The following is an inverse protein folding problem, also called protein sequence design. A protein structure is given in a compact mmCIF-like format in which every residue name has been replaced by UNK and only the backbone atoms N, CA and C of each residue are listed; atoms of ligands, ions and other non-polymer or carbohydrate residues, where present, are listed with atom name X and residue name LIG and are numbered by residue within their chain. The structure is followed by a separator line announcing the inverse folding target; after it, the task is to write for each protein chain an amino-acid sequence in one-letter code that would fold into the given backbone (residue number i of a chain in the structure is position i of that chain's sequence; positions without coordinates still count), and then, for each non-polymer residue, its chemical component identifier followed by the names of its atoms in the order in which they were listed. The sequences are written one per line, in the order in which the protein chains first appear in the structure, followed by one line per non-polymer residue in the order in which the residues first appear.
data_IF_500342032145
#
_entry.id   IF_500342032145
#
_cell.length_a   1.000
_cell.length_b   1.000
_cell.length_c   1.000
_cell.angle_alpha   90.00
_cell.angle_beta   90.00
_cell.angle_gamma   90.00
#
_symmetry.space_group_name_H-M   'P 1'
#
loop_
_entity.id
_entity.type
_entity.pdbx_description
1 polymer ?
#
# COMPACT_ATOMS: atom_id res chain seq x y z
N UNK A 1 -6.73 -8.13 43.12
CA UNK A 1 -7.87 -7.85 41.61
C UNK A 1 -8.57 -8.71 40.79
N UNK A 2 -10.05 -7.96 41.22
CA UNK A 2 -11.00 -8.82 40.12
C UNK A 2 -10.49 -8.95 39.17
N UNK A 3 -10.19 -9.79 37.98
CA UNK A 3 -10.60 -9.68 36.98
C UNK A 3 -12.01 -9.46 36.20
N UNK A 4 -11.89 -8.56 35.66
CA UNK A 4 -13.52 -8.61 35.23
C UNK A 4 -13.24 -9.27 34.15
N UNK A 5 -14.48 -9.89 33.89
CA UNK A 5 -14.91 -10.57 33.31
C UNK A 5 -14.65 -10.26 31.53
N UNK A 6 -14.08 -10.18 30.39
CA UNK A 6 -14.72 -9.43 29.44
C UNK A 6 -14.56 -10.91 28.36
N UNK A 7 -15.22 -10.12 27.68
CA UNK A 7 -15.56 -11.47 26.51
C UNK A 7 -14.98 -11.11 24.98
N UNK A 8 -13.52 -11.70 24.82
CA UNK A 8 -12.89 -11.55 23.97
C UNK A 8 -13.76 -11.53 22.36
N UNK A 9 -13.51 -10.83 21.91
CA UNK A 9 -14.05 -10.38 20.30
C UNK A 9 -13.15 -10.91 19.23
N UNK A 10 -12.48 -9.85 19.13
CA UNK A 10 -10.92 -10.21 17.81
C UNK A 10 -9.44 -9.36 18.37
N UNK A 11 -9.02 -9.98 17.99
CA UNK A 11 -7.04 -8.94 18.08
C UNK A 11 -6.53 -8.65 17.08
N UNK A 12 -5.44 -7.69 16.95
CA UNK A 12 -5.18 -7.66 15.41
C UNK A 12 -3.51 -7.96 15.97
N UNK A 13 -3.12 -8.21 14.61
CA UNK A 13 -1.64 -8.24 14.61
C UNK A 13 -0.42 -7.01 14.83
N UNK A 14 0.44 -7.36 14.93
CA UNK A 14 1.74 -6.28 15.35
C UNK A 14 1.89 -5.54 14.54
N UNK A 15 1.55 -5.46 13.29
CA UNK A 15 1.36 -4.47 11.91
C UNK A 15 0.26 -4.37 11.12
N UNK A 16 -1.01 -5.31 11.91
CA UNK A 16 -2.18 -4.85 10.70
C UNK A 16 -2.14 -5.06 9.73
N UNK A 17 -1.54 -6.42 9.27
CA UNK A 17 -2.11 -6.40 8.01
C UNK A 17 -3.14 -7.22 7.33
N UNK A 18 -3.93 -8.21 8.25
CA UNK A 18 -5.22 -8.18 8.28
C UNK A 18 -5.90 -6.58 8.64
N UNK A 19 -6.60 -6.57 7.90
CA UNK A 19 -7.57 -4.84 8.28
C UNK A 19 -8.91 -5.65 9.34
N UNK A 20 -9.31 -5.20 10.39
CA UNK A 20 -10.53 -5.13 11.37
C UNK A 20 -11.25 -4.30 11.68
N UNK A 21 -11.94 -4.32 10.78
CA UNK A 21 -12.90 -2.98 11.32
C UNK A 21 -14.12 -3.40 11.99
N UNK A 22 -15.10 -2.46 12.68
CA UNK A 22 -15.69 -3.10 13.66
C UNK A 22 -16.79 -2.00 13.86
N UNK A 23 -18.12 -2.53 14.12
CA UNK A 23 -18.97 -1.22 14.53
C UNK A 23 -18.77 -1.32 15.87
N UNK A 24 -19.20 -0.12 16.35
CA UNK A 24 -18.91 0.90 17.61
C UNK A 24 -20.07 0.16 18.41
N UNK A 25 -21.05 0.28 17.94
CA UNK A 25 -22.75 -0.01 18.90
C UNK A 25 -22.63 -1.71 18.75
N UNK A 26 -22.17 -2.42 17.84
CA UNK A 26 -22.36 -3.76 18.19
C UNK A 26 -22.03 -5.17 18.01
N UNK A 27 -20.34 -4.37 18.03
CA UNK A 27 -19.06 -4.74 18.08
C UNK A 27 -18.97 -6.13 17.03
N UNK A 28 -20.10 -5.89 16.10
CA UNK A 28 -20.02 -6.51 14.71
C UNK A 28 -18.47 -6.29 13.93
N UNK A 29 -17.75 -7.29 13.32
CA UNK A 29 -16.40 -6.67 12.48
C UNK A 29 -16.76 -7.27 11.31
N UNK A 30 -15.50 -7.37 10.72
CA UNK A 30 -15.56 -7.72 8.89
C UNK A 30 -13.78 -7.32 8.67
N UNK A 31 -13.25 -8.25 7.55
CA UNK A 31 -12.30 -7.69 7.15
C UNK A 31 -12.79 -6.75 6.03
N UNK A 32 -13.74 -6.35 5.70
CA UNK A 32 -14.21 -5.60 4.37
C UNK A 32 -15.27 -4.36 5.23
N UNK A 33 -14.92 -3.38 5.58
CA UNK A 33 -15.82 -2.19 6.00
C UNK A 33 -16.97 -1.82 5.10
N UNK A 34 -17.22 -2.42 3.99
CA UNK A 34 -18.38 -2.58 3.02
C UNK A 34 -19.31 -3.41 4.12
N UNK A 35 -19.18 -4.46 4.63
CA UNK A 35 -20.15 -5.16 5.35
C UNK A 35 -20.82 -4.77 6.64
N UNK A 36 -20.26 -3.79 6.98
CA UNK A 36 -20.36 -3.22 8.63
C UNK A 36 -21.29 -2.10 8.03
N UNK A 37 -21.32 -1.56 6.66
CA UNK A 37 -22.48 -0.40 6.28
C UNK A 37 -23.68 -0.31 6.65
N UNK A 38 -24.82 0.27 7.17
CA UNK A 38 -25.73 0.32 7.22
C UNK A 38 -26.57 1.55 6.28
N UNK A 39 -26.33 1.16 5.06
CA UNK A 39 -26.55 2.23 3.72
C UNK A 39 -28.21 3.31 4.45
N UNK A 40 -28.59 2.57 5.47
CA UNK A 40 -30.39 3.25 4.99
C UNK A 40 -30.15 3.93 6.72
N UNK A 41 -29.16 4.51 7.40
CA UNK A 41 -29.18 5.46 8.23
C UNK A 41 -27.18 6.05 8.19
N UNK A 42 -26.83 6.05 6.96
CA UNK A 42 -25.87 6.57 6.73
C UNK A 42 -24.82 8.27 6.49
N UNK A 43 -24.72 7.76 7.79
CA UNK A 43 -23.72 9.38 8.10
C UNK A 43 -22.09 9.42 7.58
N UNK A 44 -21.84 10.46 7.19
CA UNK A 44 -20.05 10.85 7.06
C UNK A 44 -19.21 10.67 8.36
N UNK A 45 -18.34 10.33 9.01
CA UNK A 45 -17.49 10.60 9.95
C UNK A 45 -16.53 12.19 9.57
N UNK A 46 -16.51 13.09 9.66
CA UNK A 46 -16.20 14.02 9.42
C UNK A 46 -14.69 14.08 9.86
N UNK A 47 -14.48 13.85 10.59
CA UNK A 47 -13.14 13.48 11.15
C UNK A 47 -12.05 12.48 10.17
N UNK A 48 -12.97 11.27 10.40
CA UNK A 48 -12.27 9.96 9.52
C UNK A 48 -12.40 10.53 8.09
N UNK A 49 -12.94 10.73 7.38
CA UNK A 49 -13.58 11.29 5.99
C UNK A 49 -12.30 12.82 5.71
N UNK A 50 -11.84 13.37 6.50
CA UNK A 50 -10.81 14.44 6.76
C UNK A 50 -9.46 14.03 6.46
N UNK A 51 -9.38 12.64 7.21
CA UNK A 51 -8.40 11.86 7.42
C UNK A 51 -7.67 10.99 6.01
N UNK A 52 -8.73 10.48 5.54
CA UNK A 52 -8.48 9.59 4.28
C UNK A 52 -8.58 10.24 3.24
N UNK A 53 -8.81 11.71 3.24
CA UNK A 53 -8.55 12.20 2.01
C UNK A 53 -6.97 12.73 2.22
N UNK A 54 -6.87 13.23 3.32
CA UNK A 54 -5.01 13.27 3.38
C UNK A 54 -4.23 12.51 2.39
N UNK A 55 -4.76 10.99 2.80
CA UNK A 55 -3.66 10.07 2.96
C UNK A 55 -4.15 9.12 1.75
N UNK A 56 -5.30 9.56 1.02
CA UNK A 56 -6.07 8.18 0.13
C UNK A 56 -6.43 6.93 0.85
N UNK A 57 -6.42 6.66 1.94
CA UNK A 57 -6.53 5.49 2.72
C UNK A 57 -7.07 5.89 4.42
N UNK A 58 -7.81 4.97 5.17
CA UNK A 58 -8.52 4.94 6.39
C UNK A 58 -6.85 4.98 7.34
N UNK A 59 -6.99 6.07 8.57
CA UNK A 59 -5.54 5.94 9.24
C UNK A 59 -6.17 6.23 10.71
N UNK A 60 -5.26 6.07 11.83
CA UNK A 60 -5.40 6.29 13.46
C UNK A 60 -6.96 5.88 13.64
N UNK A 61 -7.30 4.43 13.39
CA UNK A 61 -8.26 4.04 13.77
C UNK A 61 -9.83 4.36 13.21
N UNK A 62 -9.35 5.81 12.36
CA UNK A 62 -10.85 5.94 12.13
C UNK A 62 -11.07 5.85 10.32
N UNK A 63 -12.04 5.85 10.07
CA UNK A 63 -13.19 5.31 8.94
C UNK A 63 -13.92 6.50 8.42
N UNK A 64 -13.60 7.24 7.68
CA UNK A 64 -15.05 7.73 6.53
C UNK A 64 -16.37 7.65 7.27
N UNK A 65 -16.87 6.86 7.80
CA UNK A 65 -18.04 6.59 8.23
C UNK A 65 -18.56 6.38 9.58
N UNK A 66 -19.53 7.31 10.03
CA UNK A 66 -19.92 6.97 11.44
C UNK A 66 -20.46 5.96 11.91
N UNK A 67 -19.80 5.55 13.47
CA UNK A 67 -19.82 4.64 13.99
C UNK A 67 -18.85 3.39 13.71
N UNK A 68 -18.14 3.33 12.31
CA UNK A 68 -17.90 2.31 12.12
C UNK A 68 -15.66 3.02 12.28
N UNK A 69 -15.04 2.04 12.68
CA UNK A 69 -13.17 2.15 13.61
C UNK A 69 -13.07 0.83 12.82
N UNK A 70 -11.69 0.85 13.03
CA UNK A 70 -10.37 -0.47 12.32
C UNK A 70 -9.71 0.16 13.60
N UNK A 71 -9.30 -1.45 14.09
CA UNK A 71 -8.26 -1.77 15.33
C UNK A 71 -6.98 -1.54 14.87
N UNK A 72 -6.00 -0.25 15.46
CA UNK A 72 -4.59 -0.52 14.75
C UNK A 72 -3.63 -1.54 16.05
N UNK A 73 -2.95 -1.95 15.60
CA UNK A 73 -1.67 -2.66 15.64
C UNK A 73 -1.73 -3.24 17.17
N UNK A 74 -1.56 -4.04 17.78
CA UNK A 74 -1.59 -4.61 19.41
C UNK A 74 -3.25 -3.98 20.18
N UNK A 75 -3.57 -4.19 19.20
CA UNK A 75 -5.31 -3.48 19.51
C UNK A 75 -6.42 -5.26 19.64
N UNK A 76 -6.98 -5.21 20.89
CA UNK A 76 -7.58 -6.15 21.11
C UNK A 76 -9.05 -5.38 21.69
N UNK A 77 -10.36 -6.14 20.85
CA UNK A 77 -11.63 -5.81 21.07
C UNK A 77 -12.23 -6.31 22.06
N UNK A 78 -12.79 -6.50 22.82
CA UNK A 78 -13.93 -7.10 24.28
C UNK A 78 -15.16 -6.53 24.34
N UNK A 79 -16.40 -7.19 25.04
CA UNK A 79 -17.10 -6.46 25.63
C UNK A 79 -17.08 -6.70 26.89
N UNK A 80 -17.12 -5.56 27.67
CA UNK A 80 -17.15 -5.66 29.00
C UNK A 80 -18.15 -6.51 30.03
N UNK A 81 -18.58 -6.62 30.94
CA UNK A 81 -19.19 -6.80 31.75
C UNK A 81 -20.41 -6.08 31.78
N UNK A 82 -20.70 -4.87 30.91
CA UNK A 82 -21.51 -4.30 31.09
C UNK A 82 -22.00 -4.58 29.26
N UNK A 83 -21.91 -5.13 28.47
CA UNK A 83 -22.29 -5.72 27.25
C UNK A 83 -21.16 -4.44 26.44
N UNK A 84 -20.61 -3.03 27.42
CA UNK A 84 -20.72 -2.06 26.35
C UNK A 84 -18.91 -2.64 25.60
N UNK A 85 -17.86 -2.10 24.46
CA UNK A 85 -17.28 -2.37 23.77
C UNK A 85 -16.04 -1.53 24.33
N UNK A 86 -15.37 -2.37 24.31
CA UNK A 86 -13.58 -1.65 24.84
C UNK A 86 -12.77 -2.37 24.01
N UNK A 87 -11.66 -1.01 23.76
CA UNK A 87 -10.56 -1.54 22.81
C UNK A 87 -9.34 -1.35 23.87
N UNK A 88 -8.54 -2.62 23.92
CA UNK A 88 -7.48 -2.49 24.45
C UNK A 88 -5.94 -2.66 23.94
N UNK A 89 -5.14 -1.72 24.84
CA UNK A 89 -4.06 -1.85 23.95
C UNK A 89 -3.15 -2.69 24.44
N UNK A 90 -2.61 -3.65 24.28
CA UNK A 90 -1.83 -4.78 24.40
C UNK A 90 -0.88 -3.86 24.45
N UNK A 91 0.83 -4.92 24.71
CA UNK A 91 2.22 -4.32 24.99
C UNK A 91 2.59 -4.37 23.27
N UNK A 92 2.99 -3.54 23.35
CA UNK A 92 4.31 -3.61 21.57
C UNK A 92 5.62 -4.05 22.12
N UNK A 93 5.38 -5.02 21.20
CA UNK A 93 6.68 -6.02 21.37
C UNK A 93 7.63 -5.68 20.52
N UNK A 94 7.39 -4.19 19.49
CA UNK A 94 8.84 -3.72 18.72
C UNK A 94 9.62 -2.71 19.76
N UNK A 95 8.67 -2.08 20.89
CA UNK A 95 9.70 -1.38 21.51
C UNK A 95 11.05 -1.80 22.32
N UNK A 96 11.05 -3.28 22.49
CA UNK A 96 11.97 -4.07 22.92
C UNK A 96 13.10 -3.83 22.63
N UNK A 97 12.93 -3.79 21.38
CA UNK A 97 14.24 -3.63 19.72
C UNK A 97 14.21 -2.60 19.37
N UNK A 98 13.51 -1.42 19.40
CA UNK A 98 14.40 -0.16 19.13
C UNK A 98 16.12 0.57 19.16
N UNK A 99 16.27 -0.03 20.96
CA UNK A 99 17.71 0.28 21.03
C UNK A 99 18.60 -0.82 20.86
N UNK A 100 18.20 -1.49 20.54
CA UNK A 100 19.38 -3.41 20.52
C UNK A 100 19.61 -2.92 18.79
N UNK A 101 21.00 -3.77 18.31
CA UNK A 101 21.97 -4.06 17.79
C UNK A 101 21.75 -5.44 16.99
N UNK A 102 21.51 -5.42 16.00
CA UNK A 102 21.16 -6.98 15.34
C UNK A 102 22.14 -7.45 13.98
N UNK A 103 23.33 -8.09 14.27
CA UNK A 103 24.48 -8.39 12.87
C UNK A 103 23.56 -8.49 11.77
N UNK A 104 24.41 -8.38 10.85
CA UNK A 104 24.06 -8.47 9.50
C UNK A 104 24.11 -10.07 9.25
N UNK A 105 24.89 -11.03 9.57
CA UNK A 105 24.74 -12.32 9.70
C UNK A 105 23.34 -13.25 10.38
N UNK A 106 23.08 -13.14 11.36
CA UNK A 106 21.83 -13.41 12.18
C UNK A 106 20.61 -13.25 11.40
N UNK A 107 20.47 -11.35 10.81
CA UNK A 107 19.41 -11.10 9.88
C UNK A 107 19.55 -12.17 8.80
N UNK A 108 20.78 -12.34 8.04
CA UNK A 108 20.63 -12.77 6.99
C UNK A 108 20.49 -14.92 6.67
N UNK A 109 20.46 -15.20 7.84
CA UNK A 109 20.39 -16.60 8.20
C UNK A 109 18.94 -16.33 8.46
N UNK A 110 17.91 -15.70 9.29
CA UNK A 110 17.01 -15.40 9.15
C UNK A 110 15.93 -15.29 8.20
N UNK A 111 16.45 -14.17 7.05
CA UNK A 111 15.80 -14.58 6.01
C UNK A 111 15.60 -15.76 4.81
N UNK A 112 16.77 -16.14 4.70
CA UNK A 112 17.34 -17.28 4.42
C UNK A 112 16.49 -18.43 4.93
N UNK A 113 16.43 -18.87 6.17
CA UNK A 113 15.73 -19.84 6.45
C UNK A 113 14.17 -19.82 6.47
N UNK A 114 13.84 -18.12 6.29
CA UNK A 114 11.93 -18.17 6.15
C UNK A 114 11.81 -18.27 4.74
N UNK A 115 13.23 -18.26 3.70
CA UNK A 115 12.50 -18.57 2.28
C UNK A 115 12.24 -19.80 1.83
N UNK A 116 13.53 -20.35 2.49
CA UNK A 116 13.63 -22.04 2.74
C UNK A 116 12.45 -22.38 3.10
N UNK A 117 12.34 -22.66 4.58
CA UNK A 117 10.84 -23.28 5.01
C UNK A 117 9.76 -22.99 4.24
N UNK A 118 9.67 -22.09 3.59
CA UNK A 118 8.64 -21.29 2.61
C UNK A 118 8.30 -22.37 1.24
N UNK A 119 9.77 -22.61 0.76
CA UNK A 119 10.02 -23.76 -0.56
C UNK A 119 9.89 -24.85 -0.47
N UNK A 120 10.32 -25.47 0.73
CA UNK A 120 10.46 -26.85 1.68
C UNK A 120 8.83 -27.32 1.50
N UNK A 121 8.30 -26.05 2.42
CA UNK A 121 6.24 -26.49 2.52
C UNK A 121 5.88 -26.75 0.93
N UNK A 122 6.68 -26.32 -0.12
CA UNK A 122 6.27 -26.40 -1.78
C UNK A 122 6.92 -27.09 -2.61
N UNK A 123 7.36 -27.95 -1.93
CA UNK A 123 8.93 -28.90 -2.81
C UNK A 123 8.08 -29.09 -4.41
N UNK A 124 7.37 -29.81 -4.32
CA UNK A 124 6.46 -30.40 -5.54
C UNK A 124 5.90 -29.22 -6.22
N UNK A 125 5.92 -28.34 -6.06
CA UNK A 125 5.00 -26.78 -6.83
C UNK A 125 6.07 -25.64 -7.65
N UNK A 126 5.80 -25.20 -8.66
CA UNK A 126 6.39 -23.81 -8.66
C UNK A 126 6.19 -22.88 -8.11
N UNK A 127 7.02 -21.79 -8.01
CA UNK A 127 6.46 -20.58 -6.99
C UNK A 127 6.19 -19.55 -7.72
N UNK A 128 5.05 -18.99 -7.64
CA UNK A 128 5.48 -17.45 -7.96
C UNK A 128 6.05 -16.33 -7.91
N UNK A 129 7.26 -15.86 -8.16
CA UNK A 129 7.74 -14.51 -7.53
C UNK A 129 7.56 -14.00 -8.42
N UNK A 130 7.33 -12.63 -7.67
CA UNK A 130 7.05 -11.53 -8.43
C UNK A 130 8.20 -10.30 -8.43
N UNK A 131 8.75 -10.30 -9.51
CA UNK A 131 10.17 -9.84 -10.15
C UNK A 131 10.28 -8.27 -10.15
N UNK A 132 10.87 -7.58 -9.35
CA UNK A 132 10.52 -5.94 -10.11
C UNK A 132 12.78 -5.92 -9.93
N UNK A 133 13.67 -6.50 -9.86
CA UNK A 133 14.79 -6.15 -10.02
C UNK A 133 15.03 -5.31 -9.01
N UNK A 134 14.24 -5.40 -7.83
CA UNK A 134 14.63 -4.29 -6.61
C UNK A 134 15.57 -5.38 -5.58
N UNK A 135 16.12 -4.79 -3.95
CA UNK A 135 16.81 -6.03 -3.40
C UNK A 135 16.10 -6.94 -2.82
N UNK A 136 14.55 -6.67 -2.49
CA UNK A 136 13.33 -7.71 -1.82
C UNK A 136 13.71 -8.52 -2.67
N UNK A 137 12.80 -8.41 -3.90
CA UNK A 137 12.61 -9.35 -4.79
C UNK A 137 14.11 -10.65 -5.75
N UNK A 138 14.76 -9.78 -5.21
CA UNK A 138 16.07 -9.70 -5.73
C UNK A 138 16.72 -10.94 -4.24
N UNK A 139 16.38 -11.00 -3.15
CA UNK A 139 16.85 -11.66 -1.86
C UNK A 139 15.98 -13.22 -1.99
N UNK A 140 15.36 -13.24 -2.42
CA UNK A 140 13.90 -14.04 -2.43
C UNK A 140 14.38 -15.12 -3.63
N UNK A 141 14.81 -14.28 -4.95
CA UNK A 141 15.45 -15.14 -5.98
C UNK A 141 16.59 -15.93 -5.70
N UNK A 142 17.29 -15.10 -4.91
CA UNK A 142 18.78 -15.68 -4.55
C UNK A 142 18.83 -16.83 -3.62
N UNK A 143 18.00 -16.56 -2.59
CA UNK A 143 17.94 -17.98 -1.00
C UNK A 143 17.05 -19.21 -1.32
N UNK A 144 16.27 -18.67 -2.79
CA UNK A 144 15.37 -19.77 -2.92
C UNK A 144 16.70 -21.07 -3.47
N UNK A 145 15.92 -22.11 -2.55
CA UNK A 145 17.12 -23.43 -2.88
C UNK A 145 16.94 -23.59 -4.66
N UNK A 146 15.68 -24.27 -4.93
CA UNK A 146 15.15 -24.57 -6.21
C UNK A 146 15.39 -23.72 -7.20
N UNK A 147 16.07 -23.47 -8.07
CA UNK A 147 15.87 -22.22 -8.81
C UNK A 147 14.74 -22.55 -10.28
N UNK A 148 14.65 -24.15 -10.19
CA UNK A 148 14.11 -24.67 -11.04
C UNK A 148 12.36 -24.37 -11.08
N UNK A 149 12.03 -24.36 -9.85
CA UNK A 149 10.92 -24.09 -9.79
C UNK A 149 10.69 -22.74 -9.79
N UNK A 150 11.50 -22.06 -9.75
CA UNK A 150 10.95 -20.15 -9.36
C UNK A 150 10.52 -20.14 -11.17
N UNK A 151 9.06 -19.20 -11.06
CA UNK A 151 8.64 -18.91 -11.72
C UNK A 151 8.47 -17.34 -11.54
N UNK A 152 9.45 -16.93 -12.18
CA UNK A 152 9.70 -15.14 -12.20
C UNK A 152 8.78 -14.13 -12.57
N UNK A 153 8.16 -12.83 -12.37
CA UNK A 153 6.87 -12.41 -12.78
C UNK A 153 7.42 -11.34 -13.06
N UNK A 154 7.37 -10.41 -14.20
CA UNK A 154 7.75 -8.67 -14.14
C UNK A 154 6.67 -7.89 -14.71
N UNK A 155 6.53 -6.65 -14.08
CA UNK A 155 5.67 -5.69 -15.51
C UNK A 155 6.41 -4.59 -15.66
N UNK A 156 6.43 -3.65 -16.30
CA UNK A 156 6.63 -2.66 -16.60
C UNK A 156 5.88 -1.51 -16.31
N UNK A 157 6.78 -0.18 -15.83
CA UNK A 157 5.58 1.19 -16.03
C UNK A 157 5.72 1.89 -17.18
N UNK A 158 6.19 1.49 -17.97
CA UNK A 158 6.39 2.15 -19.61
C UNK A 158 5.38 1.34 -20.56
N UNK A 159 5.06 2.46 -21.20
CA UNK A 159 4.17 1.58 -22.63
C UNK A 159 5.51 1.06 -23.24
N UNK A 160 6.31 0.72 -23.31
CA UNK A 160 7.58 -0.25 -23.45
C UNK A 160 7.87 -0.98 -22.18
N UNK A 161 7.13 -1.87 -22.42
CA UNK A 161 7.56 -2.85 -20.71
C UNK A 161 9.08 -3.49 -20.89
N UNK A 162 9.56 -3.51 -22.01
CA UNK A 162 11.38 -4.06 -21.95
C UNK A 162 11.88 -2.50 -21.95
N UNK A 163 11.61 -2.02 -21.69
CA UNK A 163 12.35 -1.12 -21.76
C UNK A 163 12.53 -0.38 -20.16
N UNK A 164 11.26 -0.71 -19.51
CA UNK A 164 11.36 -0.71 -17.84
C UNK A 164 12.67 -0.64 -16.87
N UNK A 165 12.98 0.33 -16.45
CA UNK A 165 13.94 -0.19 -15.55
C UNK A 165 14.18 -1.53 -14.36
N UNK A 166 12.72 -1.50 -14.03
CA UNK A 166 12.32 -3.25 -13.01
C UNK A 166 12.14 -4.15 -13.91
N UNK A 167 11.54 -3.82 -15.75
CA UNK A 167 11.80 -4.86 -16.39
C UNK A 167 13.27 -5.54 -16.50
N UNK A 168 14.44 -4.38 -16.80
CA UNK A 168 15.68 -4.65 -17.13
C UNK A 168 16.05 -5.32 -16.18
N UNK A 169 16.02 -4.97 -14.96
CA UNK A 169 17.12 -5.67 -13.53
C UNK A 169 16.17 -6.85 -13.37
N UNK A 170 14.94 -7.35 -13.40
CA UNK A 170 14.10 -8.53 -12.94
C UNK A 170 15.20 -9.34 -14.17
N UNK A 171 15.44 -9.13 -15.91
CA UNK A 171 15.65 -10.16 -16.35
C UNK A 171 17.12 -10.14 -16.35
N UNK A 172 18.01 -9.61 -16.14
CA UNK A 172 19.25 -9.83 -16.01
C UNK A 172 19.37 -10.30 -14.33
N UNK A 173 18.80 -10.46 -13.28
CA UNK A 173 19.18 -11.02 -12.13
C UNK A 173 18.09 -12.37 -12.28
N UNK A 174 17.29 -12.67 -13.18
CA UNK A 174 16.77 -14.07 -13.55
C UNK A 174 17.70 -15.08 -14.76
N UNK A 175 18.43 -14.29 -15.54
CA UNK A 175 19.45 -15.01 -16.08
C UNK A 175 20.20 -15.64 -15.58
N UNK A 176 21.08 -14.41 -14.61
CA UNK A 176 22.30 -14.79 -13.64
C UNK A 176 21.85 -16.17 -12.79
N UNK A 177 21.08 -16.10 -12.34
CA UNK A 177 20.26 -16.92 -11.25
C UNK A 177 19.97 -18.34 -12.06
N UNK A 178 19.56 -18.40 -13.11
CA UNK A 178 19.39 -19.15 -13.88
C UNK A 178 17.55 -19.72 -13.73
N UNK A 179 16.74 -19.02 -13.44
CA UNK A 179 15.54 -18.71 -13.34
C UNK A 179 14.41 -18.63 -14.29
N UNK A 180 13.27 -19.20 -14.21
CA UNK A 180 12.38 -19.00 -15.31
C UNK A 180 11.77 -17.72 -15.42
N UNK A 181 12.20 -16.80 -16.15
CA UNK A 181 11.61 -15.34 -16.48
C UNK A 181 10.25 -15.07 -16.95
N UNK A 182 9.40 -14.04 -16.75
CA UNK A 182 8.20 -13.83 -17.60
C UNK A 182 7.72 -12.43 -17.55
N UNK A 183 7.48 -11.58 -18.53
CA UNK A 183 6.99 -10.04 -18.90
C UNK A 183 5.50 -10.39 -18.57
N UNK A 184 4.62 -9.76 -17.97
CA UNK A 184 3.22 -9.29 -17.84
C UNK A 184 2.76 -8.03 -18.26
N UNK A 185 2.61 -8.18 -19.73
CA UNK A 185 1.97 -6.51 -19.74
C UNK A 185 0.56 -6.18 -19.14
N UNK A 186 0.38 -5.09 -18.83
CA UNK A 186 -0.39 -4.82 -18.05
C UNK A 186 -0.71 -3.27 -18.59
N UNK A 187 -2.08 -2.86 -18.40
CA UNK A 187 -2.15 -1.37 -19.31
C UNK A 187 -3.82 -1.22 -18.97
N UNK A 188 -4.67 -2.42 -18.84
CA UNK A 188 -6.35 -1.99 -18.79
C UNK A 188 -6.66 -2.30 -17.25
N UNK A 189 -6.13 -2.20 -16.43
CA UNK A 189 -6.63 -2.13 -15.08
C UNK A 189 -7.43 -1.42 -14.48
N UNK A 190 -8.04 -0.62 -15.14
CA UNK A 190 -9.12 0.37 -15.11
C UNK A 190 -10.61 -0.23 -14.93
N UNK A 191 -10.42 -1.29 -15.92
CA UNK A 191 -11.86 -2.45 -15.55
C UNK A 191 -11.92 -3.02 -14.54
N UNK A 192 -10.86 -2.99 -13.39
CA UNK A 192 -10.61 -4.18 -12.33
C UNK A 192 -11.24 -2.59 -10.92
N UNK A 193 -12.17 -1.57 -11.31
CA UNK A 193 -12.03 -0.71 -10.50
C UNK A 193 -13.22 -1.17 -9.49
N UNK A 194 -14.38 -1.64 -10.16
CA UNK A 194 -15.83 -1.90 -9.70
C UNK A 194 -14.92 -3.27 -8.01
N UNK A 195 -14.44 -4.15 -9.02
CA UNK A 195 -14.20 -5.18 -7.69
C UNK A 195 -13.05 -4.90 -6.85
N UNK A 196 -11.88 -4.01 -7.13
CA UNK A 196 -11.73 -2.69 -6.52
C UNK A 196 -12.28 -2.75 -5.02
N UNK A 197 -13.30 -1.99 -5.18
CA UNK A 197 -14.29 -1.32 -4.08
C UNK A 197 -14.77 -1.80 -4.18
N UNK A 198 -15.45 -3.37 -4.18
CA UNK A 198 -15.94 -5.02 -3.72
C UNK A 198 -15.15 -5.33 -2.43
N UNK A 199 -13.63 -5.59 -3.18
CA UNK A 199 -12.67 -5.90 -2.14
C UNK A 199 -12.12 -4.71 -1.02
N UNK A 200 -12.11 -3.70 -1.06
CA UNK A 200 -11.29 -2.32 -0.23
C UNK A 200 -12.42 -2.13 0.05
N UNK A 201 -13.31 -0.93 -0.97
CA UNK A 201 -14.21 0.00 -0.41
C UNK A 201 -13.39 1.23 -0.10
N UNK A 202 -14.07 1.76 1.00
CA UNK A 202 -13.62 3.49 1.40
C UNK A 202 -12.51 2.93 2.36
N UNK A 203 -11.94 1.77 2.63
CA UNK A 203 -10.09 2.01 3.23
C UNK A 203 -9.49 2.33 2.62
N UNK A 204 -9.19 2.43 1.36
CA UNK A 204 -8.08 2.83 0.82
C UNK A 204 -8.38 3.12 -0.90
N UNK A 205 -7.67 4.56 -1.75
CA UNK A 205 -8.17 4.31 -3.27
C UNK A 205 -7.83 3.48 -3.91
N UNK A 206 -8.63 3.63 -4.88
CA UNK A 206 -8.27 2.58 -6.18
C UNK A 206 -7.48 2.36 -7.05
N UNK A 207 -6.72 3.14 -6.68
CA UNK A 207 -4.80 3.17 -7.45
C UNK A 207 -4.57 1.72 -7.65
N UNK A 208 -4.53 1.06 -6.72
CA UNK A 208 -3.85 -0.62 -6.40
C UNK A 208 -4.32 -1.71 -7.35
N UNK A 209 -5.64 -1.09 -8.56
CA UNK A 209 -5.93 -2.13 -9.16
C UNK A 209 -4.98 -2.86 -10.13
N UNK A 210 -4.06 -2.11 -10.46
CA UNK A 210 -3.50 -2.47 -11.64
C UNK A 210 -2.19 -4.03 -11.53
N UNK A 211 -2.45 -4.40 -10.11
CA UNK A 211 -2.37 -5.68 -9.40
C UNK A 211 -3.45 -7.03 -9.45
N UNK A 212 -4.70 -6.26 -9.90
CA UNK A 212 -5.48 -7.59 -10.62
C UNK A 212 -5.35 -7.64 -11.85
N UNK A 213 -5.37 -6.67 -12.44
CA UNK A 213 -4.34 -7.15 -13.97
C UNK A 213 -3.24 -7.99 -13.83
N UNK A 214 -2.28 -7.88 -12.84
CA UNK A 214 -1.19 -8.39 -13.14
C UNK A 214 -0.99 -9.90 -13.23
N UNK A 215 -2.04 -10.54 -11.82
CA UNK A 215 -1.72 -11.59 -11.11
C UNK A 215 -3.46 -12.11 -11.18
N UNK A 216 -4.44 -12.08 -12.79
CA UNK A 216 -5.57 -12.27 -13.53
C UNK A 216 -4.37 -13.07 -14.38
N UNK A 217 -3.61 -12.05 -14.88
CA UNK A 217 -2.64 -12.66 -16.11
C UNK A 217 -2.01 -13.83 -15.63
N UNK A 218 -1.27 -13.42 -15.00
CA UNK A 218 -0.50 -14.70 -14.49
C UNK A 218 -1.43 -15.69 -13.85
N UNK A 219 -2.38 -16.17 -13.58
CA UNK A 219 -3.70 -17.38 -13.63
C UNK A 219 -3.63 -17.49 -14.34
N UNK A 220 -4.13 -17.05 -15.83
CA UNK A 220 -4.22 -17.32 -16.98
C UNK A 220 -3.95 -17.95 -17.67
N UNK A 221 -2.22 -18.20 -17.44
CA UNK A 221 -1.24 -18.33 -18.58
C UNK A 221 -0.97 -19.19 -17.59
N UNK A 222 -0.60 -19.77 -16.48
CA UNK A 222 0.02 -20.54 -15.14
C UNK A 222 -0.76 -20.44 -14.02
N UNK A 223 -1.54 -21.93 -13.98
CA UNK A 223 -2.66 -22.39 -12.81
C UNK A 223 -2.11 -21.76 -11.47
N UNK A 224 -2.80 -22.11 -10.36
CA UNK A 224 -2.38 -20.85 -9.05
C UNK A 224 -0.98 -21.65 -8.72
N UNK A 225 -0.45 -21.04 -8.13
CA UNK A 225 1.10 -21.41 -7.59
C UNK A 225 1.16 -20.74 -6.43
N UNK A 226 1.68 -21.62 -5.12
CA UNK A 226 2.30 -20.78 -3.94
C UNK A 226 2.97 -19.26 -4.18
N UNK A 227 2.78 -18.37 -3.83
CA UNK A 227 3.37 -16.93 -4.19
C UNK A 227 4.25 -16.56 -3.14
N UNK A 228 5.76 -16.44 -3.50
CA UNK A 228 6.19 -15.52 -2.25
C UNK A 228 6.60 -14.11 -2.83
N UNK A 229 6.96 -13.31 -1.92
CA UNK A 229 6.82 -11.94 -2.45
C UNK A 229 7.82 -10.79 -1.17
N UNK A 230 8.33 -10.06 -2.02
CA UNK A 230 9.28 -8.67 -1.40
C UNK A 230 8.63 -7.90 -0.91
N UNK A 231 6.94 -7.55 -0.82
CA UNK A 231 6.48 -6.61 -0.05
C UNK A 231 6.55 -6.37 0.95
N UNK A 232 7.06 -4.56 1.40
CA UNK A 232 7.86 -3.78 1.89
C UNK A 232 9.15 -3.49 2.74
N UNK A 233 9.75 -4.86 2.30
CA UNK A 233 10.95 -5.53 2.59
C UNK A 233 12.10 -4.01 2.29
N UNK A 234 12.15 -2.78 1.81
CA UNK A 234 13.12 -2.02 1.49
C UNK A 234 12.79 -0.72 2.51
N UNK A 235 11.47 -1.41 2.72
CA UNK A 235 11.18 -0.05 4.05
C UNK A 235 11.67 -0.84 5.58
N UNK A 236 11.84 -1.37 5.71
CA UNK A 236 12.63 -2.30 7.02
C UNK A 236 13.85 -2.19 6.96
N UNK A 237 14.62 -2.26 5.95
CA UNK A 237 16.08 -2.49 5.21
C UNK A 237 17.04 -1.08 4.79
N UNK A 238 16.13 0.11 4.88
CA UNK A 238 16.59 1.33 5.24
C UNK A 238 16.63 2.31 3.86
N UNK A 239 15.51 2.53 3.21
CA UNK A 239 15.25 2.63 1.86
C UNK A 239 14.66 3.80 2.36
N UNK A 240 14.23 4.19 3.40
CA UNK A 240 13.29 5.25 3.84
C UNK A 240 13.67 6.06 5.30
N UNK A 241 14.03 7.14 5.30
CA UNK A 241 13.69 7.81 6.51
C UNK A 241 12.75 8.89 6.82
N UNK A 242 12.25 8.95 7.85
CA UNK A 242 11.42 9.49 8.61
C UNK A 242 11.72 11.00 9.06
N UNK A 243 11.34 12.04 8.79
CA UNK A 243 12.00 13.42 9.63
C UNK A 243 11.21 13.35 11.10
N UNK A 244 11.81 14.47 11.87
CA UNK A 244 11.43 14.47 13.53
C UNK A 244 9.93 14.55 12.93
N UNK A 245 9.29 13.93 14.05
CA UNK A 245 8.11 14.60 14.46
C UNK A 245 7.86 15.52 15.79
N UNK A 246 7.65 16.57 15.63
CA UNK A 246 7.87 17.49 17.00
C UNK A 246 5.98 17.45 17.48
N UNK A 247 5.18 17.99 16.31
CA UNK A 247 4.00 18.40 16.95
C UNK A 247 2.81 17.49 16.08
N UNK A 248 1.45 17.51 16.67
CA UNK A 248 0.08 16.62 15.99
C UNK A 248 0.65 17.11 14.38
N UNK A 249 0.96 17.95 14.02
CA UNK A 249 0.67 18.61 12.48
C UNK A 249 1.83 17.74 11.80
N UNK A 250 3.18 17.32 12.08
CA UNK A 250 3.91 16.10 11.40
C UNK A 250 3.45 15.37 11.09
N UNK A 251 2.73 14.49 12.10
CA UNK A 251 1.91 13.18 12.07
C UNK A 251 1.31 13.23 10.57
N UNK A 252 1.11 13.85 9.78
CA UNK A 252 0.98 13.52 8.46
C UNK A 252 2.34 12.67 7.49
N UNK A 253 3.08 13.17 8.06
CA UNK A 253 4.43 12.52 6.86
C UNK A 253 4.55 11.19 7.30
N UNK A 254 3.82 10.55 8.62
CA UNK A 254 3.78 8.82 8.83
C UNK A 254 3.27 8.65 7.51
N UNK A 255 1.95 9.24 6.72
CA UNK A 255 1.10 8.43 5.96
C UNK A 255 0.97 8.95 4.72
N UNK A 256 2.01 10.11 4.09
CA UNK A 256 2.02 10.77 3.26
C UNK A 256 1.96 9.72 2.30
N UNK A 257 1.06 9.33 0.80
CA UNK A 257 1.67 8.39 -0.25
C UNK A 257 1.98 9.52 -1.59
N UNK A 258 2.75 9.54 -2.66
CA UNK A 258 3.21 10.39 -3.79
C UNK A 258 2.01 10.72 -4.40
N UNK A 259 1.30 11.58 -4.36
CA UNK A 259 0.42 12.60 -4.82
C UNK A 259 -1.00 11.46 -5.34
N UNK A 260 -1.32 10.66 -4.14
CA UNK A 260 -2.35 9.86 -4.39
C UNK A 260 -3.31 10.12 -3.02
N UNK A 261 -3.56 11.60 -3.08
CA UNK A 261 -4.47 11.94 -2.01
C UNK A 261 -5.54 13.00 -2.44
N UNK A 262 -6.15 14.02 -1.67
CA UNK A 262 -7.43 14.96 -2.31
C UNK A 262 -6.87 16.28 -1.48
N UNK A 263 -6.78 17.46 -2.25
CA UNK A 263 -6.23 18.48 -1.86
C UNK A 263 -8.01 19.05 -1.06
N UNK A 264 -7.57 19.20 0.18
CA UNK A 264 -8.53 19.31 1.16
C UNK A 264 -8.97 20.21 1.27
N UNK A 265 -8.69 21.55 -0.26
CA UNK A 265 -9.29 22.92 0.33
C UNK A 265 -10.04 22.83 -1.11
N UNK A 266 -10.59 21.73 -1.63
CA UNK A 266 -11.55 21.34 -2.28
C UNK A 266 -13.18 20.49 -1.17
N UNK A 267 -13.18 20.02 -0.54
CA UNK A 267 -14.08 19.85 0.28
C UNK A 267 -14.41 21.02 1.47
N UNK A 268 -15.91 20.54 1.04
CA UNK A 268 -16.49 21.55 1.76
C UNK A 268 -16.86 21.54 3.56
N UNK A 269 -16.18 20.50 4.14
CA UNK A 269 -16.27 20.07 5.56
C UNK A 269 -15.23 20.35 6.04
N UNK A 270 -15.27 21.52 7.35
CA UNK A 270 -14.12 22.46 7.86
C UNK A 270 -14.17 22.06 9.58
N UNK A 271 -13.84 21.07 9.62
CA UNK A 271 -13.29 20.07 10.90
C UNK A 271 -12.10 19.96 11.21
N UNK A 272 -11.63 20.50 12.83
CA UNK A 272 -10.28 19.84 13.39
C UNK A 272 -10.14 18.60 13.07
N UNK A 273 -9.29 18.06 13.12
CA UNK A 273 -8.66 16.56 13.11
C UNK A 273 -8.01 16.15 14.38
N UNK A 274 -8.65 15.49 15.61
CA UNK A 274 -8.11 15.18 16.57
C UNK A 274 -7.10 14.48 16.62
N UNK A 275 -7.54 13.55 15.90
CA UNK A 275 -6.50 11.91 15.81
C UNK A 275 -5.54 12.64 15.66
N UNK A 276 -4.74 13.44 15.13
CA UNK A 276 -3.07 13.60 15.04
C UNK A 276 -2.70 14.41 16.26
N UNK A 277 -3.28 15.32 17.10
CA UNK A 277 -3.44 15.92 18.41
C UNK A 277 -2.85 14.27 19.48
N UNK A 278 -3.91 13.54 19.37
CA UNK A 278 -4.29 12.36 20.26
C UNK A 278 -3.21 11.40 19.87
N UNK A 279 -2.93 10.72 18.27
CA UNK A 279 -1.94 10.22 18.08
C UNK A 279 -0.28 10.51 18.87
N UNK A 280 -0.46 11.67 18.55
CA UNK A 280 0.97 12.46 18.82
C UNK A 280 1.17 12.49 20.54
N UNK A 281 0.09 12.66 21.20
CA UNK A 281 0.26 12.58 22.34
C UNK A 281 0.42 11.27 23.20
N UNK A 282 0.34 10.25 22.79
CA UNK A 282 0.32 8.94 23.20
C UNK A 282 1.54 8.28 22.73
N UNK A 283 2.57 8.77 21.21
CA UNK A 283 3.28 7.97 20.90
C UNK A 283 4.86 9.29 21.18
N UNK A 284 4.21 10.21 21.56
CA UNK A 284 5.19 11.12 21.63
C UNK A 284 7.11 11.38 21.70
N UNK A 285 6.77 10.24 22.81
CA UNK A 285 7.92 10.13 23.26
C UNK A 285 8.62 9.03 22.49
N UNK A 286 7.88 8.10 22.19
CA UNK A 286 8.33 6.67 21.09
C UNK A 286 8.63 7.13 20.17
N UNK A 287 8.51 8.31 19.10
CA UNK A 287 8.30 8.66 18.10
C UNK A 287 9.90 10.01 18.27
N UNK A 288 10.55 10.08 19.14
CA UNK A 288 11.96 10.94 19.45
C UNK A 288 12.68 9.83 18.75
N UNK A 289 12.67 8.43 18.79
CA UNK A 289 13.32 6.97 18.22
C UNK A 289 12.75 7.01 16.49
N UNK A 290 14.24 7.28 15.74
CA UNK A 290 13.98 7.13 14.54
C UNK A 290 13.47 6.17 14.00
N UNK A 291 14.05 4.58 14.72
CA UNK A 291 13.39 3.25 14.48
C UNK A 291 12.17 3.48 14.31
N UNK A 292 11.21 4.11 15.74
CA UNK A 292 9.97 3.67 16.20
C UNK A 292 9.26 4.66 15.08
N UNK A 293 10.08 5.64 14.44
CA UNK A 293 9.21 6.77 13.32
C UNK A 293 9.33 5.77 12.03
N UNK A 294 10.24 4.88 11.68
CA UNK A 294 9.97 3.85 10.76
C UNK A 294 8.65 3.08 10.85
N UNK A 295 8.61 2.11 12.07
CA UNK A 295 7.55 1.02 12.32
C UNK A 295 6.50 1.91 12.53
N UNK A 296 6.23 2.99 12.88
CA UNK A 296 4.63 4.21 12.66
C UNK A 296 4.46 4.16 11.40
N UNK A 297 5.57 4.77 10.72
CA UNK A 297 4.99 4.83 9.30
C UNK A 297 5.03 3.77 8.10
N UNK A 298 5.40 2.61 8.97
CA UNK A 298 5.15 1.24 8.12
C UNK A 298 3.14 1.08 8.43
N UNK A 299 2.84 0.80 9.85
CA UNK A 299 2.01 0.98 10.18
C UNK A 299 0.52 1.48 10.19
N UNK A 300 1.14 3.00 9.93
CA UNK A 300 0.42 3.90 8.96
C UNK A 300 -0.30 3.42 7.60
N UNK A 301 0.98 3.21 7.19
CA UNK A 301 0.90 2.83 5.33
C UNK A 301 0.39 1.48 5.20
N UNK A 302 0.42 0.07 6.19
CA UNK A 302 0.02 -0.84 6.12
C UNK A 302 -1.40 -1.14 5.46
N UNK A 303 -2.51 -0.22 6.09
CA UNK A 303 -3.77 0.20 6.07
C UNK A 303 -3.74 -0.05 3.93
N UNK A 304 -3.00 1.08 3.48
CA UNK A 304 -3.26 0.97 1.46
C UNK A 304 -1.87 -0.02 1.33
N UNK A 305 -0.77 -0.55 2.29
CA UNK A 305 0.29 -1.75 1.66
C UNK A 305 -0.67 -2.97 1.54
N UNK A 306 -0.97 -3.50 2.31
CA UNK A 306 -1.88 -4.77 2.27
C UNK A 306 -2.48 -5.54 1.27
N UNK A 307 -3.21 -4.39 0.13
CA UNK A 307 -3.19 -4.83 -0.99
C UNK A 307 -2.40 -5.86 -1.89
N UNK A 308 -1.24 -5.76 -1.66
CA UNK A 308 0.28 -6.08 -2.32
C UNK A 308 0.13 -7.53 -1.72
N UNK A 309 -0.79 -8.47 -0.75
CA UNK A 309 -1.15 -9.17 -0.26
C UNK A 309 -2.11 -9.94 -0.72
N UNK A 310 -3.34 -9.26 -0.38
CA UNK A 310 -4.72 -9.80 -0.23
C UNK A 310 -5.20 -9.61 -1.79
N UNK A 311 -5.07 -8.77 -2.64
CA UNK A 311 -5.45 -8.80 -4.54
C UNK A 311 -4.99 -10.81 -4.59
N UNK A 312 -3.27 -10.94 -4.77
CA UNK A 312 -3.68 -12.13 -4.85
C UNK A 312 -4.04 -13.41 -3.82
N UNK A 313 -4.28 -13.09 -2.62
CA UNK A 313 -4.99 -14.33 -2.21
C UNK A 313 -6.67 -13.89 -2.78
N UNK A 314 -7.49 -12.88 -2.82
CA UNK A 314 -8.61 -12.82 -3.29
C UNK A 314 -8.64 -13.56 -4.85
N UNK A 315 -7.59 -13.76 -5.29
CA UNK A 315 -7.73 -14.24 -6.74
C UNK A 315 -6.92 -15.74 -6.63
N UNK A 316 -7.21 -16.21 -5.01
CA UNK A 316 -6.63 -17.80 -5.05
C UNK A 316 -5.46 -18.11 -4.52
N UNK A 317 -4.23 -17.10 -4.36
CA UNK A 317 -3.02 -17.36 -4.57
C UNK A 317 -2.42 -17.89 -3.02
N UNK A 318 -1.88 -18.69 -2.71
CA UNK A 318 -1.60 -18.63 -1.04
C UNK A 318 -0.19 -18.02 -1.23
N UNK A 319 -0.47 -17.01 -0.53
CA UNK A 319 0.74 -16.14 -0.17
C UNK A 319 1.56 -15.59 0.93
N UNK A 320 3.09 -15.52 0.68
CA UNK A 320 3.72 -15.31 1.94
C UNK A 320 4.91 -13.77 1.67
N UNK A 321 5.18 -13.90 2.66
CA UNK A 321 6.97 -12.72 2.88
C UNK A 321 7.44 -12.99 3.75
N UNK A 322 8.27 -12.82 3.75
CA UNK A 322 9.47 -12.75 4.95
C UNK A 322 9.70 -11.15 5.77
N UNK A 323 9.34 -10.27 4.63
CA UNK A 323 9.49 -8.96 5.79
C UNK A 323 7.65 -8.78 6.15
N UNK A 324 7.24 -9.48 6.27
CA UNK A 324 6.22 -9.10 7.21
C UNK A 324 6.17 -10.18 8.58
N UNK A 325 7.11 -11.36 8.79
CA UNK A 325 7.62 -11.23 9.98
C UNK A 325 8.12 -10.59 10.47
N UNK A 326 7.75 -11.05 12.26
CA UNK A 326 8.26 -9.55 13.34
C UNK A 326 9.66 -10.02 13.28
N UNK A 327 10.16 -11.01 13.39
CA UNK A 327 11.57 -11.11 13.56
C UNK A 327 12.73 -10.61 13.02
N UNK A 328 12.33 -11.23 11.45
CA UNK A 328 12.82 -10.66 10.58
C UNK A 328 12.82 -9.02 10.49
N UNK A 329 11.40 -8.36 10.61
CA UNK A 329 11.42 -7.01 10.50
C UNK A 329 12.40 -6.16 11.22
N UNK A 330 12.39 -6.88 12.85
CA UNK A 330 13.10 -6.15 13.59
C UNK A 330 14.41 -6.42 13.38
N UNK A 331 15.16 -7.84 13.59
CA UNK A 331 16.67 -8.28 12.86
C UNK A 331 17.03 -6.76 11.52
N UNK A 332 16.13 -6.93 10.89
CA UNK A 332 16.33 -5.66 9.36
C UNK A 332 16.76 -4.11 9.90
N UNK A 333 15.98 -3.88 10.82
CA UNK A 333 15.33 -2.61 11.20
C UNK A 333 16.59 -2.08 12.69
N UNK A 334 16.91 -2.65 13.14
CA UNK A 334 18.08 -2.76 14.04
C UNK A 334 19.45 -3.60 13.64
N UNK A 335 19.60 -3.56 12.27
CA UNK A 335 21.62 -3.52 12.09
C UNK A 335 21.91 -2.07 12.34
N UNK A 336 23.30 -1.88 12.58
CA UNK A 336 23.95 -0.85 12.86
C UNK A 336 23.58 0.14 11.98
N UNK A 337 23.46 1.49 12.21
CA UNK A 337 23.20 2.96 11.65
C UNK A 337 23.72 2.91 10.39
N UNK A 338 24.74 2.81 10.64
CA UNK A 338 25.81 2.88 9.36
C UNK A 338 26.27 2.14 8.03
N UNK A 339 25.28 1.07 8.56
CA UNK A 339 25.34 -0.09 7.65
C UNK A 339 24.02 0.17 7.45
N UNK A 340 22.97 0.44 7.60
CA UNK A 340 21.55 0.24 7.89
C UNK A 340 21.04 1.44 6.59
N UNK A 341 21.55 3.01 6.81
CA UNK A 341 21.68 3.78 5.82
C UNK A 341 21.61 3.79 4.61
N UNK A 342 20.31 3.70 3.40
CA UNK A 342 20.93 3.66 1.90
C UNK A 342 20.70 2.21 1.74
N UNK A 343 20.49 1.45 2.97
CA UNK A 343 20.49 -0.26 2.24
C UNK A 343 22.43 -1.01 2.08
N UNK A 344 23.19 -0.16 2.74
CA UNK A 344 24.22 -0.46 2.67
C UNK A 344 24.66 -1.95 2.38
N UNK A 345 24.59 -2.76 4.09
CA UNK A 345 24.36 -4.01 4.15
C UNK A 345 23.63 -4.91 2.82
N UNK A 346 22.95 -4.33 2.25
CA UNK A 346 22.65 -5.07 1.28
C UNK A 346 22.73 -4.94 -0.28
N UNK A 347 23.55 -3.54 -0.01
CA UNK A 347 24.56 -3.11 -1.76
C UNK A 347 25.74 -4.32 -1.21
N UNK A 348 26.80 -4.06 -0.53
CA UNK A 348 27.61 -5.13 -0.25
C UNK A 348 27.56 -6.47 -0.56
N UNK A 349 26.18 -6.99 0.01
CA UNK A 349 25.92 -8.53 0.27
C UNK A 349 25.67 -8.76 -1.52
N UNK A 350 25.06 -7.70 -2.44
CA UNK A 350 24.93 -8.04 -3.59
C UNK A 350 26.45 -8.18 -4.81
N UNK A 351 26.66 -7.71 -4.04
CA UNK A 351 27.69 -6.87 -4.99
C UNK A 351 29.03 -8.14 -4.65
N UNK A 352 29.11 -8.76 -3.17
CA UNK A 352 29.83 -10.22 -2.91
C UNK A 352 29.60 -11.13 -3.58
N UNK A 353 27.95 -11.27 -3.80
CA UNK A 353 27.57 -12.32 -4.87
C UNK A 353 27.31 -12.12 -6.13
N UNK A 354 28.11 -11.41 -7.21
CA UNK A 354 28.15 -10.81 -8.09
C UNK A 354 26.43 -10.30 -8.71
N UNK A 355 25.62 -9.41 -8.03
CA UNK A 355 24.26 -9.54 -8.46
C UNK A 355 24.36 -8.14 -8.38
N UNK A 356 24.86 -7.51 -7.96
CA UNK A 356 24.98 -5.77 -8.38
C UNK A 356 24.43 -5.49 -9.60
N UNK A 357 23.54 -4.62 -9.79
CA UNK A 357 23.31 -4.48 -10.91
C UNK A 357 23.24 -2.66 -11.18
N UNK A 358 24.12 -1.87 -10.23
CA UNK A 358 23.91 -0.36 -10.95
C UNK A 358 24.73 0.02 -11.61
N UNK A 359 25.09 -0.67 -12.70
CA UNK A 359 25.62 -0.47 -14.08
C UNK A 359 24.81 -0.27 -14.97
N UNK A 360 23.13 -0.54 -14.58
CA UNK A 360 22.15 -0.69 -15.61
C UNK A 360 21.55 0.15 -15.42
N UNK A 361 21.61 1.13 -14.56
CA UNK A 361 20.95 2.64 -13.92
C UNK A 361 20.97 3.35 -15.64
N UNK A 362 22.08 2.90 -16.47
CA UNK A 362 22.46 4.08 -17.87
C UNK A 362 21.27 3.57 -19.19
N UNK A 363 21.14 2.53 -18.78
CA UNK A 363 20.16 1.66 -19.99
C UNK A 363 18.67 2.00 -20.21
N UNK A 364 18.43 2.33 -18.84
CA UNK A 364 16.50 1.85 -18.74
C UNK A 364 16.25 3.75 -19.07
N UNK A 365 15.13 3.32 -19.73
CA UNK A 365 14.39 4.65 -20.20
C UNK A 365 13.44 4.70 -19.05
N UNK A 366 13.09 6.07 -18.15
CA UNK A 366 12.52 6.09 -16.53
C UNK A 366 11.17 6.37 -17.47
N UNK A 367 10.42 6.10 -18.19
CA UNK A 367 8.86 6.84 -18.10
C UNK A 367 7.47 6.07 -17.25
N UNK A 368 6.85 6.65 -16.47
CA UNK A 368 5.90 5.96 -16.24
C UNK A 368 4.78 6.37 -16.22
N UNK A 369 4.22 6.28 -17.60
CA UNK A 369 3.10 6.76 -17.81
C UNK A 369 2.24 5.64 -18.27
N UNK A 370 1.80 4.28 -16.98
CA UNK A 370 1.20 3.01 -17.14
C UNK A 370 -0.20 3.99 -16.59
N UNK A 371 -0.51 4.46 -15.62
CA UNK A 371 -1.63 5.26 -15.24
C UNK A 371 -2.11 5.91 -16.45
N UNK A 372 -1.49 6.65 -17.33
CA UNK A 372 -2.12 7.52 -18.45
C UNK A 372 -2.73 6.10 -19.70
N UNK A 373 -1.39 5.54 -19.62
CA UNK A 373 -1.75 4.46 -20.70
C UNK A 373 -3.29 3.68 -20.54
N UNK A 374 -3.79 3.42 -19.35
CA UNK A 374 -4.76 2.79 -18.95
C UNK A 374 -6.21 3.56 -18.96
N UNK A 375 -6.03 4.79 -18.31
CA UNK A 375 -6.70 6.07 -18.93
C UNK A 375 -7.21 6.12 -20.37
N UNK A 376 -6.43 5.61 -21.35
CA UNK A 376 -6.15 5.41 -22.67
C UNK A 376 -7.31 4.02 -23.33
N UNK A 377 -6.66 3.02 -22.50
CA UNK A 377 -7.40 1.60 -23.42
C UNK A 377 -8.45 1.34 -22.58
N UNK A 378 -8.45 1.90 -21.10
CA UNK A 378 -9.52 1.12 -20.90
C UNK A 378 -10.90 3.10 -19.88
N UNK A 379 -11.08 4.11 -20.52
CA UNK A 379 -11.87 5.06 -20.00
C UNK A 379 -12.82 4.79 -18.72
N UNK A 380 -12.19 5.86 -18.08
CA UNK A 380 -13.27 6.10 -16.77
C UNK A 380 -14.53 6.60 -16.83
N UNK A 381 -15.13 6.18 -16.15
CA UNK A 381 -16.44 6.62 -16.19
C UNK A 381 -16.45 8.26 -15.57
N UNK A 382 -17.33 9.21 -15.45
CA UNK A 382 -17.08 10.70 -15.00
C UNK A 382 -17.89 10.55 -13.60
N UNK A 383 -17.15 10.86 -12.74
CA UNK A 383 -17.70 11.22 -11.48
C UNK A 383 -18.93 12.11 -11.46
N UNK A 384 -19.92 11.80 -10.46
CA UNK A 384 -21.17 11.65 -10.43
C UNK A 384 -21.45 13.20 -9.70
N UNK A 385 -21.44 14.81 -10.46
CA UNK A 385 -21.40 15.92 -10.14
C UNK A 385 -22.31 15.97 -8.02
N UNK A 386 -23.45 15.31 -8.62
CA UNK A 386 -24.64 15.99 -7.84
C UNK A 386 -24.58 14.54 -6.69
N UNK A 387 -24.14 13.66 -6.41
CA UNK A 387 -23.35 12.94 -5.37
C UNK A 387 -22.44 13.17 -4.40
N UNK A 388 -21.61 13.89 -5.00
CA UNK A 388 -20.41 14.86 -4.42
C UNK A 388 -20.56 16.17 -4.01
N UNK A 389 -20.99 16.80 -5.04
CA UNK A 389 -21.18 18.37 -4.95
C UNK A 389 -21.33 18.72 -3.23
N UNK A 390 -22.52 17.94 -2.47
CA UNK A 390 -22.39 17.94 -1.20
C UNK A 390 -21.60 18.15 -0.15
N UNK A 391 -20.16 17.69 -0.72
CA UNK A 391 -19.03 17.39 0.28
C UNK A 391 -17.79 18.23 -0.79
N UNK A 392 -18.20 18.42 -1.67
CA UNK A 392 -16.93 18.18 -2.46
C UNK A 392 -17.19 20.02 -3.50
N UNK A 393 -15.80 20.79 -3.64
CA UNK A 393 -16.51 21.63 -4.54
C UNK A 393 -16.86 21.25 -6.18
N UNK A 394 -18.50 21.58 -6.46
CA UNK A 394 -18.58 21.20 -8.14
C UNK A 394 -17.57 21.12 -8.57
N UNK A 395 -17.49 22.81 -9.32
CA UNK A 395 -15.99 22.81 -10.05
C UNK A 395 -14.55 22.30 -10.19
N UNK A 396 -14.55 21.65 -9.05
CA UNK A 396 -13.33 20.71 -8.80
C UNK A 396 -13.65 19.22 -9.36
N UNK A 397 -15.09 18.98 -8.99
CA UNK A 397 -15.27 17.71 -9.59
C UNK A 397 -15.44 17.51 -11.16
N UNK A 398 -16.20 18.61 -11.51
CA UNK A 398 -15.80 18.53 -12.90
C UNK A 398 -14.15 19.12 -13.46
N UNK A 399 -13.97 19.75 -12.77
CA UNK A 399 -11.96 19.78 -13.61
C UNK A 399 -11.80 18.33 -13.33
N UNK A 400 -11.65 17.22 -12.40
CA UNK A 400 -11.22 16.05 -12.69
C UNK A 400 -11.91 15.17 -14.06
N UNK A 401 -13.14 15.27 -14.06
CA UNK A 401 -13.97 15.07 -15.14
C UNK A 401 -13.43 15.15 -16.33
N UNK A 402 -13.11 16.76 -16.42
CA UNK A 402 -12.73 17.11 -17.71
C UNK A 402 -11.48 16.64 -18.04
N UNK A 403 -10.41 16.41 -16.99
CA UNK A 403 -8.81 15.97 -17.06
C UNK A 403 -8.71 14.31 -16.87
N UNK A 404 -10.00 13.78 -16.96
CA UNK A 404 -9.53 12.56 -16.75
C UNK A 404 -9.85 11.50 -18.50
N UNK A 405 -10.10 12.53 -19.29
CA UNK A 405 -10.24 11.72 -20.47
C UNK A 405 -9.36 12.18 -21.34
N UNK A 406 -8.84 10.93 -21.93
CA UNK A 406 -7.36 10.81 -22.28
C UNK A 406 -8.05 10.60 -24.28
N UNK A 407 -8.81 11.08 -24.54
CA UNK A 407 -9.11 11.33 -26.52
C UNK A 407 -8.68 12.85 -26.48
N UNK A 408 -7.93 13.55 -25.63
CA UNK A 408 -7.63 15.05 -25.27
C UNK A 408 -6.29 15.39 -26.15
N UNK A 409 -5.54 15.53 -27.27
CA UNK A 409 -4.94 15.68 -27.54
C UNK A 409 -3.26 16.68 -26.74
N UNK A 410 -4.49 18.09 -26.08
CA UNK A 410 -3.64 18.73 -25.08
C UNK A 410 -3.06 17.66 -24.11
N UNK A 411 -4.10 17.02 -23.53
CA UNK A 411 -3.62 16.18 -22.25
C UNK A 411 -2.36 14.98 -23.32
N UNK A 412 -2.90 14.91 -23.67
CA UNK A 412 -1.43 13.64 -24.40
C UNK A 412 -0.14 14.15 -25.08
N UNK A 413 -0.47 15.65 -25.48
CA UNK A 413 0.99 16.61 -25.62
C UNK A 413 1.69 16.92 -24.48
N UNK A 414 0.90 17.41 -23.15
CA UNK A 414 1.53 17.97 -21.72
C UNK A 414 1.88 16.49 -21.17
N UNK A 415 1.22 15.37 -21.14
CA UNK A 415 1.33 14.15 -20.61
C UNK A 415 3.19 14.06 -21.06
N UNK A 416 3.05 13.83 -22.59
CA UNK A 416 4.59 13.52 -23.67
C UNK A 416 5.54 14.07 -22.97
N UNK A 417 5.07 15.72 -22.99
CA UNK A 417 5.92 16.37 -22.61
C UNK A 417 6.79 16.32 -20.99
N UNK A 418 6.00 16.35 -19.74
CA UNK A 418 5.94 16.04 -18.33
C UNK A 418 6.89 14.60 -18.40
N UNK A 419 7.20 13.86 -19.46
CA UNK A 419 7.95 12.11 -19.48
C UNK A 419 8.82 12.59 -20.30
N UNK A 420 9.64 13.66 -21.27
CA UNK A 420 10.37 13.74 -21.90
C UNK A 420 11.77 14.00 -20.52
N UNK A 421 12.76 13.67 -20.58
CA UNK A 421 14.23 13.24 -20.09
C UNK A 421 14.34 14.63 -18.97
N UNK A 422 14.56 15.51 -19.85
CA UNK A 422 15.02 17.26 -19.43
C UNK A 422 13.63 18.02 -19.32
N UNK A 423 12.58 17.62 -19.62
CA UNK A 423 11.46 18.60 -19.19
C UNK A 423 11.01 18.28 -17.94
N UNK A 424 10.72 17.07 -17.77
CA UNK A 424 10.61 16.42 -15.99
C UNK A 424 10.92 17.20 -15.18
N UNK A 425 12.00 17.33 -15.21
CA UNK A 425 12.49 18.22 -13.75
C UNK A 425 12.56 19.74 -13.94
N UNK A 426 11.65 20.43 -15.01
CA UNK A 426 11.84 21.81 -15.18
C UNK A 426 10.39 21.96 -14.81
N UNK A 427 9.34 21.42 -15.49
CA UNK A 427 7.96 21.80 -15.62
C UNK A 427 7.50 21.98 -14.12
N UNK A 428 7.82 20.78 -12.75
CA UNK A 428 7.19 20.97 -11.66
C UNK A 428 7.89 22.14 -10.64
N UNK A 429 9.55 22.70 -11.04
CA UNK A 429 9.64 24.05 -10.61
C UNK A 429 8.91 25.08 -11.20
N UNK A 430 8.54 25.35 -12.33
CA UNK A 430 7.27 26.57 -13.12
C UNK A 430 5.99 25.88 -12.48
N UNK A 431 5.34 25.40 -11.10
CA UNK A 431 4.19 24.99 -10.73
C UNK A 431 3.41 23.95 -12.01
N UNK A 432 3.88 23.44 -13.12
CA UNK A 432 2.98 23.10 -14.61
C UNK A 432 2.96 21.62 -13.87
N UNK A 433 2.10 21.08 -13.69
CA UNK A 433 1.86 19.51 -13.32
C UNK A 433 1.28 18.86 -14.52
N UNK A 434 1.14 17.80 -14.76
CA UNK A 434 0.31 16.68 -15.45
C UNK A 434 -0.70 16.67 -14.63
N UNK A 435 -2.34 17.52 -15.50
CA UNK A 435 -3.01 17.27 -15.41
C UNK A 435 -4.23 16.30 -15.15
N UNK A 436 -3.80 15.40 -16.36
CA UNK A 436 -4.03 14.00 -16.13
C UNK A 436 -3.77 12.91 -15.20
N UNK A 437 -2.57 13.09 -14.57
CA UNK A 437 -2.53 11.97 -13.51
C UNK A 437 -2.82 12.92 -11.81
N UNK A 438 -2.78 14.46 -11.73
CA UNK A 438 -3.64 14.72 -10.98
C UNK A 438 -4.91 14.56 -11.11
N UNK A 439 -5.91 14.80 -11.74
CA UNK A 439 -7.21 13.92 -11.86
C UNK A 439 -7.54 12.72 -11.54
N UNK A 440 -6.66 12.29 -12.48
CA UNK A 440 -6.15 10.55 -12.05
C UNK A 440 -6.07 10.01 -10.70
N UNK A 441 -5.56 10.76 -9.78
CA UNK A 441 -5.35 10.76 -8.09
C UNK A 441 -6.34 10.89 -7.34
N UNK A 442 -7.23 12.42 -7.93
CA UNK A 442 -8.04 12.81 -7.21
C UNK A 442 -9.39 11.69 -7.54
N UNK A 443 -9.15 11.41 -8.73
CA UNK A 443 -10.49 10.15 -9.43
C UNK A 443 -10.51 8.96 -8.27
N UNK A 444 -9.37 8.29 -8.31
CA UNK A 444 -9.07 6.84 -7.57
C UNK A 444 -9.38 7.18 -6.05
N UNK A 445 -9.28 8.13 -5.27
CA UNK A 445 -9.81 8.33 -4.05
C UNK A 445 -11.08 8.83 -4.04
N UNK A 446 -11.83 9.48 -4.89
CA UNK A 446 -12.94 10.22 -4.72
C UNK A 446 -14.07 9.10 -5.33
N UNK A 447 -13.48 7.74 -6.03
CA UNK A 447 -14.58 6.97 -6.96
C UNK A 447 -15.21 6.21 -5.50
N UNK A 448 -14.41 5.30 -4.37
CA UNK A 448 -14.89 4.54 -3.63
C UNK A 448 -16.09 5.20 -2.38
N UNK A 449 -16.19 6.28 -2.69
CA UNK A 449 -16.92 7.40 -1.96
C UNK A 449 -17.95 7.87 -2.53
N UNK A 450 -18.14 8.01 -4.00
CA UNK A 450 -19.36 7.87 -4.66
C UNK A 450 -20.14 6.79 -4.86
N UNK A 451 -19.48 5.40 -5.26
CA UNK A 451 -19.69 4.37 -5.01
C UNK A 451 -20.92 4.30 -3.36
N UNK A 452 -20.38 4.03 -2.34
CA UNK A 452 -21.40 4.29 -1.14
C UNK A 452 -22.15 5.41 -1.27
N UNK A 453 -22.15 6.14 -1.89
CA UNK A 453 -23.22 7.37 -2.15
C UNK A 453 -24.42 6.84 -3.14
N UNK A 454 -23.95 6.61 -4.21
CA UNK A 454 -24.69 5.26 -4.76
C UNK A 454 -25.83 4.40 -4.34
N UNK A 455 -24.82 3.36 -3.19
CA UNK A 455 -25.69 2.62 -2.84
C UNK A 455 -26.58 3.21 -1.53
N UNK A 456 -26.44 4.31 -0.97
CA UNK A 456 -27.45 4.97 -0.03
C UNK A 456 -28.56 5.35 -1.04
N UNK A 457 -28.45 6.47 -2.38
CA UNK A 457 -29.45 6.99 -2.60
C UNK A 457 -30.19 5.47 -3.52
N UNK A 458 -29.94 4.06 -3.55
CA UNK A 458 -30.51 3.38 -3.82
C UNK A 458 -31.56 2.73 -2.73
N UNK A 459 -30.91 2.68 -1.64
CA UNK A 459 -31.65 2.42 -0.68
C UNK A 459 -32.97 3.21 -0.30
N UNK A 460 -32.55 4.90 0.16
CA UNK A 460 -33.44 5.79 0.11
C UNK A 460 -34.77 6.07 -1.21
N UNK A 461 -34.49 5.17 -2.15
CA UNK A 461 -35.78 5.07 -3.47
C UNK A 461 -36.69 3.97 -2.67
N UNK A 462 -36.66 2.86 -2.25
CA UNK A 462 -36.78 1.83 -1.92
C UNK A 462 -38.02 2.01 -0.78
#
# INVERSE_FOLDING_TARGET
MNSKSREFIVSQDWLGVNKIFFNQKTGQYSENVGDLIDYSNFEFDSEGLLTYLDFGYCAFGKTPIKGISFLEQNQTLYFDEDGQLEIVNNDDPSINYIETISSEENTWEQIESNIRSFCDKNINKNLCVPTSGGFDSRLINFFSPRKEQIKAFSYGLSSNPEKSFEVIKAKNICEKLNIDWNIVEIGHFNKFITQWIEDFNISSHAHGMYHYEFYTKIKEQNNIMPLISGIIGDLWAGSTSVSEISSPKDMINLGLTRGINFDRKFCLLNKKIDSYEKEFEEKKDLLKNSRYRIISLIRTKIMLLSYLIKVPINLGFECSSPFLDFNICMSMLTIEPSRWENRKWQRDFFMKNNLDLSHLNKKSSYRNDLDFNSMILHPLDPLNVNLLSPIFKESYIEWINKNIVSSRLDLRVLHWLMNTKYLRSIFPKLGINDKSLVAYNSYVVLKPLEEILKRVKQVEKK
#
